data_IF_813043588337
#
_entry.id   IF_813043588337
#
_cell.length_a   1.000
_cell.length_b   1.000
_cell.length_c   1.000
_cell.angle_alpha   90.00
_cell.angle_beta   90.00
_cell.angle_gamma   90.00
#
_symmetry.space_group_name_H-M   'P 1'
#
loop_
_entity.id
_entity.type
_entity.pdbx_description
1 polymer ?
#
# COMPACT_ATOMS: atom_id res chain seq x y z
N UNK A 1 -1.71 56.35 12.44
CA UNK A 1 -1.24 55.72 11.69
C UNK A 1 -0.94 54.21 11.94
N UNK A 2 -1.85 53.14 11.65
CA UNK A 2 -2.17 51.92 12.15
C UNK A 2 -1.12 51.37 10.81
N UNK A 3 0.10 50.23 10.90
CA UNK A 3 0.90 49.60 10.15
C UNK A 3 -0.03 48.37 10.04
N UNK A 4 -0.90 48.06 8.87
CA UNK A 4 -1.03 46.97 9.15
C UNK A 4 0.13 45.61 8.60
N UNK A 5 0.37 44.87 9.79
CA UNK A 5 1.18 43.24 9.68
C UNK A 5 0.69 42.83 8.62
N UNK A 6 1.70 42.72 7.81
CA UNK A 6 1.77 41.61 6.58
C UNK A 6 1.28 40.41 7.30
N UNK A 7 0.37 39.76 6.90
CA UNK A 7 -0.45 38.23 7.37
C UNK A 7 0.34 37.40 6.56
N UNK A 8 1.22 36.61 7.57
CA UNK A 8 2.17 35.60 6.86
C UNK A 8 0.86 34.54 6.19
N UNK A 9 1.71 34.24 5.19
CA UNK A 9 0.40 33.37 4.01
C UNK A 9 0.56 32.09 4.99
N UNK A 10 -0.15 31.95 4.72
CA UNK A 10 -0.93 30.37 5.98
C UNK A 10 -0.32 29.26 4.93
N UNK A 11 0.37 28.58 5.07
CA UNK A 11 0.52 27.43 4.62
C UNK A 11 -0.73 26.82 3.96
N UNK A 12 -0.41 26.49 2.23
CA UNK A 12 -1.58 25.51 1.98
C UNK A 12 -1.61 24.37 2.71
N UNK A 13 -2.86 24.63 3.39
CA UNK A 13 -3.73 23.30 4.11
C UNK A 13 -4.19 22.72 2.55
N UNK A 14 -3.87 21.85 2.30
CA UNK A 14 -4.36 20.92 1.09
C UNK A 14 -5.33 20.28 1.79
N UNK A 15 -7.17 20.64 1.68
CA UNK A 15 -8.13 20.31 1.54
C UNK A 15 -8.15 19.03 1.04
N UNK A 16 -7.53 17.98 1.16
CA UNK A 16 -7.20 16.37 0.72
C UNK A 16 -6.96 15.38 2.28
N UNK A 17 -8.45 15.47 2.13
CA UNK A 17 -9.16 13.95 2.89
C UNK A 17 -8.86 13.05 1.41
N UNK A 18 -7.47 12.96 1.40
CA UNK A 18 -7.04 11.58 0.94
C UNK A 18 -7.27 10.52 1.80
N UNK A 19 -8.49 9.97 1.50
CA UNK A 19 -8.71 8.70 1.96
C UNK A 19 -7.89 8.01 1.21
N UNK A 20 -6.22 7.77 1.93
CA UNK A 20 -5.37 7.10 1.22
C UNK A 20 -5.67 5.97 2.34
N UNK A 21 -5.77 4.55 1.90
CA UNK A 21 -6.03 3.35 2.31
C UNK A 21 -4.53 3.70 3.41
N UNK A 22 -4.80 3.46 4.61
CA UNK A 22 -4.32 3.11 5.84
C UNK A 22 -4.12 1.54 5.63
N UNK A 23 -2.74 1.15 5.40
CA UNK A 23 -2.04 -0.33 5.39
C UNK A 23 -3.07 -1.18 6.18
N UNK A 24 -4.36 -1.21 6.11
CA UNK A 24 -5.56 -2.11 6.96
C UNK A 24 -5.65 -3.44 5.91
N UNK A 25 -6.26 -4.23 6.41
CA UNK A 25 -6.40 -5.30 5.79
C UNK A 25 -7.32 -5.16 5.06
N UNK A 26 -7.36 -5.49 3.29
CA UNK A 26 -7.88 -5.31 2.13
C UNK A 26 -9.04 -5.84 2.40
N UNK A 27 -10.45 -5.55 2.34
CA UNK A 27 -11.65 -6.31 2.09
C UNK A 27 -11.62 -7.50 1.34
N UNK A 28 -11.55 -8.21 1.76
CA UNK A 28 -11.71 -9.78 1.80
C UNK A 28 -12.88 -10.51 1.46
N UNK A 29 -13.90 -9.35 1.06
CA UNK A 29 -15.32 -9.81 0.70
C UNK A 29 -15.15 -10.11 -1.25
N UNK A 30 -15.37 -11.57 -0.70
CA UNK A 30 -16.11 -11.87 -2.27
C UNK A 30 -17.65 -11.20 -2.43
N UNK A 31 -17.48 -11.34 -4.41
CA UNK A 31 -19.03 -11.02 -4.94
C UNK A 31 -20.00 -11.78 -4.47
N UNK A 32 -21.19 -11.40 -4.55
CA UNK A 32 -22.09 -12.60 -4.61
C UNK A 32 -21.95 -13.50 -5.81
N UNK A 33 -21.70 -13.10 -7.26
CA UNK A 33 -21.20 -13.88 -8.22
C UNK A 33 -19.83 -15.15 -7.30
N UNK A 34 -19.04 -14.32 -7.55
CA UNK A 34 -17.97 -15.14 -7.04
C UNK A 34 -18.31 -16.50 -5.56
N UNK A 35 -19.43 -16.30 -4.83
CA UNK A 35 -19.88 -16.85 -3.55
C UNK A 35 -21.13 -17.42 -4.39
N UNK A 36 -21.58 -17.31 -5.17
CA UNK A 36 -22.44 -18.33 -6.04
C UNK A 36 -22.02 -19.60 -6.91
N UNK A 37 -20.53 -19.27 -7.28
CA UNK A 37 -19.61 -20.17 -8.04
C UNK A 37 -19.27 -21.52 -7.37
N UNK A 38 -18.76 -20.43 -6.00
CA UNK A 38 -18.18 -21.24 -4.54
C UNK A 38 -18.93 -22.38 -4.41
N UNK A 39 -20.15 -21.79 -4.01
CA UNK A 39 -21.62 -22.84 -3.62
C UNK A 39 -21.76 -23.68 -4.38
N UNK A 40 -21.95 -23.76 -5.69
CA UNK A 40 -22.43 -24.93 -6.56
C UNK A 40 -20.90 -25.53 -6.79
N UNK A 41 -19.69 -25.32 -6.56
CA UNK A 41 -18.56 -26.19 -6.42
C UNK A 41 -18.18 -26.95 -5.25
N UNK A 42 -18.76 -26.56 -3.84
CA UNK A 42 -18.68 -27.01 -2.49
C UNK A 42 -19.41 -28.71 -2.57
N UNK A 43 -20.53 -29.10 -3.42
CA UNK A 43 -20.64 -30.70 -3.46
C UNK A 43 -19.52 -31.55 -3.82
N UNK A 44 -19.03 -30.81 -5.02
CA UNK A 44 -17.63 -31.21 -5.85
C UNK A 44 -16.37 -31.07 -5.56
N UNK A 45 -16.06 -30.16 -4.79
CA UNK A 45 -14.64 -29.95 -3.99
C UNK A 45 -14.66 -30.02 -1.98
N UNK A 46 -13.36 -30.94 -2.05
CA UNK A 46 -12.98 -30.58 -0.48
C UNK A 46 -12.23 -29.49 -0.60
N UNK A 47 -12.58 -29.12 0.90
CA UNK A 47 -11.63 -27.94 1.82
C UNK A 47 -11.86 -26.81 1.20
N UNK A 48 -11.43 -25.70 2.07
CA UNK A 48 -11.68 -24.42 2.48
C UNK A 48 -11.17 -23.51 0.82
N UNK A 49 -11.77 -23.74 -0.18
CA UNK A 49 -11.79 -23.01 -0.94
C UNK A 49 -11.93 -21.23 -1.27
N UNK A 50 -12.65 -21.32 -0.41
CA UNK A 50 -13.68 -20.05 -0.12
C UNK A 50 -12.80 -19.01 0.72
N UNK A 51 -12.17 -19.53 1.88
CA UNK A 51 -11.04 -18.68 2.83
C UNK A 51 -9.47 -18.57 2.12
N UNK A 52 -9.35 -19.65 1.16
CA UNK A 52 -8.31 -19.78 0.55
C UNK A 52 -8.39 -18.34 -0.48
N UNK A 53 -9.50 -18.27 -1.22
CA UNK A 53 -9.73 -17.70 -2.20
C UNK A 53 -9.52 -16.44 -1.56
N UNK A 54 -10.13 -15.98 -0.19
CA UNK A 54 -10.19 -14.90 0.43
C UNK A 54 -9.21 -14.11 0.38
N UNK A 55 -8.37 -14.93 0.95
CA UNK A 55 -6.68 -15.01 1.25
C UNK A 55 -6.14 -14.46 0.28
N UNK A 56 -6.17 -15.03 -1.13
CA UNK A 56 -5.43 -14.89 -1.88
C UNK A 56 -6.18 -13.80 -2.95
N UNK A 57 -7.08 -13.19 -2.83
CA UNK A 57 -7.88 -11.89 -3.28
C UNK A 57 -7.12 -11.44 -2.45
N UNK A 58 -7.09 -11.16 -1.37
CA UNK A 58 -6.47 -9.96 -0.17
C UNK A 58 -5.36 -9.66 -0.25
N UNK A 59 -4.66 -10.98 -0.49
CA UNK A 59 -3.11 -10.59 -1.21
C UNK A 59 -2.67 -9.94 -2.96
N UNK A 60 -3.62 -10.19 -3.43
CA UNK A 60 -3.60 -9.63 -4.83
C UNK A 60 -3.84 -7.85 -5.00
N UNK A 61 -5.38 -7.69 -4.35
CA UNK A 61 -5.48 -6.48 -3.79
C UNK A 61 -4.95 -5.59 -3.33
N UNK A 62 -4.32 -5.69 -2.29
CA UNK A 62 -3.22 -5.49 -1.98
C UNK A 62 -2.15 -4.89 -2.46
N UNK A 63 -1.09 -5.75 -3.40
CA UNK A 63 -0.64 -5.07 -4.54
C UNK A 63 -0.76 -4.97 -5.48
N UNK A 64 -2.05 -4.48 -5.74
CA UNK A 64 -2.58 -4.01 -7.43
C UNK A 64 -3.08 -2.97 -6.20
N UNK A 65 -3.87 -2.41 -5.43
CA UNK A 65 -4.22 -1.18 -4.86
C UNK A 65 -2.96 0.01 -4.45
N UNK A 66 -2.04 -0.95 -4.42
CA UNK A 66 -0.35 -0.08 -3.99
C UNK A 66 0.01 0.27 -5.43
N UNK A 67 -0.06 0.03 -6.75
CA UNK A 67 0.80 0.08 -7.70
C UNK A 67 -0.51 0.77 -8.60
N UNK A 68 -1.75 0.69 -8.45
CA UNK A 68 -3.15 1.39 -9.64
C UNK A 68 -3.16 2.53 -9.10
N UNK A 69 -3.09 3.10 -7.58
CA UNK A 69 -3.92 3.98 -7.30
C UNK A 69 -3.00 4.94 -6.55
N UNK A 70 -1.81 4.99 -6.32
CA UNK A 70 -0.70 5.14 -5.62
C UNK A 70 -0.25 6.87 -6.52
N UNK A 71 0.14 7.38 -5.73
CA UNK A 71 0.71 8.54 -6.41
C UNK A 71 2.01 8.61 -7.62
N UNK A 72 2.15 9.82 -7.77
CA UNK A 72 3.84 9.88 -8.75
C UNK A 72 4.59 9.10 -8.03
N UNK A 73 5.69 7.88 -8.59
CA UNK A 73 7.00 8.13 -7.56
C UNK A 73 7.43 9.45 -7.49
N UNK A 74 7.23 10.92 -8.72
CA UNK A 74 7.73 11.90 -8.30
C UNK A 74 6.93 12.94 -7.47
N UNK A 75 5.80 12.61 -7.08
CA UNK A 75 4.06 13.19 -5.94
C UNK A 75 5.10 12.76 -4.97
N UNK A 76 5.37 11.25 -4.72
CA UNK A 76 5.76 10.46 -3.38
C UNK A 76 7.18 11.21 -2.78
N UNK A 77 7.93 10.93 -4.09
CA UNK A 77 9.28 11.94 -3.56
C UNK A 77 9.10 13.24 -3.16
N UNK A 78 8.74 14.18 -3.85
CA UNK A 78 7.90 15.12 -3.75
C UNK A 78 7.09 15.33 -1.86
N UNK A 79 6.32 14.46 -1.87
CA UNK A 79 5.64 14.49 -0.39
C UNK A 79 7.02 14.51 0.43
N UNK A 80 7.92 13.81 0.17
CA UNK A 80 9.19 13.89 1.14
C UNK A 80 10.01 14.53 1.44
N UNK A 81 10.25 15.24 0.23
CA UNK A 81 10.78 16.63 -0.04
C UNK A 81 9.86 17.72 0.67
N UNK A 82 8.78 17.61 0.68
CA UNK A 82 7.61 18.50 1.57
C UNK A 82 8.01 18.49 3.02
N UNK A 83 7.77 17.29 3.42
CA UNK A 83 7.98 17.07 4.77
C UNK A 83 9.69 17.60 5.14
N UNK A 84 10.65 17.10 4.38
CA UNK A 84 12.19 17.60 4.88
C UNK A 84 12.05 19.41 4.76
N UNK A 85 11.38 19.64 4.15
CA UNK A 85 11.74 22.03 4.07
C UNK A 85 10.15 22.22 5.52
N UNK A 86 9.19 20.85 5.60
CA UNK A 86 8.63 21.70 6.64
C UNK A 86 9.11 21.22 8.26
N UNK A 87 10.35 20.39 8.40
CA UNK A 87 10.78 20.07 9.31
C UNK A 87 11.73 21.26 9.60
N UNK A 88 12.72 21.64 8.70
CA UNK A 88 13.39 22.71 8.52
C UNK A 88 12.93 24.21 9.29
N UNK A 89 12.02 24.20 8.28
CA UNK A 89 10.65 25.85 8.55
C UNK A 89 10.64 25.49 10.43
N UNK A 90 9.62 24.15 10.58
CA UNK A 90 9.88 24.16 12.32
C UNK A 90 11.18 24.69 12.95
N UNK A 91 11.91 24.13 12.66
CA UNK A 91 13.32 24.14 13.33
C UNK A 91 13.87 25.74 12.99
N UNK A 92 13.80 26.15 12.16
CA UNK A 92 14.30 27.58 12.40
C UNK A 92 13.30 28.36 12.37
N UNK A 93 11.94 28.45 12.69
CA UNK A 93 10.99 29.21 13.31
C UNK A 93 11.26 29.01 15.35
N UNK A 94 11.73 27.75 15.53
CA UNK A 94 11.86 27.64 17.25
C UNK A 94 13.42 28.13 17.37
N UNK A 95 13.95 28.17 16.71
CA UNK A 95 15.88 28.65 16.87
C UNK A 95 15.47 30.40 16.83
N UNK A 96 14.23 31.09 16.62
CA UNK A 96 14.36 32.43 16.58
C UNK A 96 13.33 32.79 17.66
N UNK A 97 13.32 31.99 18.59
CA UNK A 97 11.92 32.33 20.24
C UNK A 97 12.99 33.26 20.92
N UNK A 98 12.96 34.22 21.31
CA UNK A 98 13.55 35.03 22.30
C UNK A 98 13.26 34.03 24.11
N UNK A 99 14.51 33.84 24.74
CA UNK A 99 14.39 33.45 25.98
C UNK A 99 13.56 33.94 26.94
N UNK A 100 12.87 35.03 27.14
CA UNK A 100 11.25 34.53 27.12
C UNK A 100 9.98 34.08 27.05
N UNK A 101 9.79 33.52 25.61
CA UNK A 101 9.08 32.73 25.37
C UNK A 101 9.68 31.16 25.61
N UNK A 102 10.90 30.96 25.55
CA UNK A 102 11.46 29.42 26.03
C UNK A 102 10.84 29.49 27.50
N UNK A 103 11.48 30.34 27.96
CA UNK A 103 10.63 29.77 29.60
C UNK A 103 9.86 29.49 29.78
N UNK A 104 8.42 30.74 29.16
CA UNK A 104 7.03 30.20 29.80
C UNK A 104 7.00 28.63 28.77
N UNK A 105 7.05 28.65 27.83
CA UNK A 105 7.21 27.29 27.62
C UNK A 105 7.43 25.98 28.40
N UNK A 106 8.75 26.21 28.85
CA UNK A 106 8.80 25.30 30.05
C UNK A 106 7.73 25.08 31.39
N UNK A 107 7.73 26.33 31.79
CA UNK A 107 6.85 26.49 32.75
C UNK A 107 5.66 25.69 32.51
N UNK A 108 4.86 26.17 31.26
CA UNK A 108 3.67 25.48 30.85
C UNK A 108 3.95 23.58 30.75
N UNK A 109 5.19 23.14 30.31
CA UNK A 109 5.38 21.88 29.88
C UNK A 109 5.58 21.54 31.61
N UNK A 110 5.75 21.85 32.25
CA UNK A 110 6.04 21.51 33.31
C UNK A 110 4.77 21.46 34.60
N UNK A 111 3.75 22.53 34.42
CA UNK A 111 2.83 22.53 34.75
C UNK A 111 1.96 21.30 34.43
N UNK A 112 1.98 20.93 33.18
CA UNK A 112 0.91 19.89 32.38
C UNK A 112 1.39 18.66 32.21
N UNK A 113 2.98 18.35 32.41
CA UNK A 113 3.73 17.36 32.07
C UNK A 113 4.78 16.90 32.75
N UNK A 114 4.79 17.39 34.32
CA UNK A 114 5.58 17.21 34.78
C UNK A 114 7.41 16.95 34.62
N UNK A 115 7.86 17.34 33.29
CA UNK A 115 8.92 17.83 32.73
C UNK A 115 9.20 18.74 31.83
N UNK A 116 10.59 18.80 31.97
CA UNK A 116 11.37 20.23 30.99
C UNK A 116 12.04 19.52 29.81
N UNK A 117 12.28 20.68 28.99
CA UNK A 117 12.79 20.39 27.61
C UNK A 117 14.46 20.46 28.53
N UNK A 118 15.06 19.21 28.34
CA UNK A 118 16.73 19.40 28.76
C UNK A 118 17.71 19.75 27.77
N UNK A 119 17.36 21.32 27.57
CA UNK A 119 18.63 22.02 26.44
C UNK A 119 17.95 22.77 26.17
N UNK A 120 16.43 23.09 25.83
CA UNK A 120 15.01 24.05 25.53
C UNK A 120 14.71 23.30 24.27
N UNK A 121 13.62 23.62 24.02
CA UNK A 121 12.76 23.13 23.13
C UNK A 121 13.50 22.77 22.14
N UNK A 122 14.28 23.81 21.25
CA UNK A 122 14.43 22.85 20.00
C UNK A 122 15.50 22.50 20.33
N UNK A 123 16.76 22.17 21.02
CA UNK A 123 17.63 21.22 21.24
C UNK A 123 16.76 19.92 21.25
N UNK A 124 16.09 19.81 22.31
CA UNK A 124 15.59 18.23 22.30
C UNK A 124 14.52 17.65 20.77
N UNK A 125 14.13 19.01 20.21
CA UNK A 125 13.47 18.79 18.59
C UNK A 125 14.42 18.63 18.35
N UNK A 126 15.14 19.02 17.89
CA UNK A 126 16.25 19.20 16.59
C UNK A 126 16.70 17.69 16.82
N UNK A 127 16.93 16.69 17.75
CA UNK A 127 17.48 15.54 18.16
C UNK A 127 16.57 14.09 17.44
N UNK A 128 15.26 14.59 17.53
CA UNK A 128 14.08 13.84 17.18
C UNK A 128 14.16 14.15 15.77
N UNK A 129 14.36 15.46 14.85
CA UNK A 129 14.18 16.11 13.63
C UNK A 129 15.04 15.02 13.24
N UNK A 130 16.31 15.18 13.26
CA UNK A 130 17.64 14.81 13.20
C UNK A 130 17.04 13.41 12.71
N UNK A 131 16.48 12.42 13.47
CA UNK A 131 15.90 11.11 13.59
C UNK A 131 15.35 10.59 12.74
N UNK A 132 13.97 11.55 12.32
CA UNK A 132 12.78 11.90 11.24
C UNK A 132 13.75 12.18 10.07
N UNK A 133 14.48 12.87 9.81
CA UNK A 133 14.93 12.83 8.74
C UNK A 133 15.79 12.08 7.75
N UNK A 134 16.51 11.41 8.94
CA UNK A 134 17.33 9.98 8.24
C UNK A 134 16.48 9.31 7.81
N UNK A 135 15.37 8.87 8.20
CA UNK A 135 14.14 8.35 8.13
C UNK A 135 13.61 8.55 6.64
N UNK A 136 13.52 9.89 6.71
CA UNK A 136 12.57 9.84 4.95
C UNK A 136 13.76 9.83 4.24
N UNK A 137 15.18 10.16 4.35
CA UNK A 137 16.29 10.69 3.24
C UNK A 137 16.26 8.52 3.10
N UNK A 138 16.06 7.76 4.15
CA UNK A 138 16.32 6.52 3.85
C UNK A 138 15.18 5.70 3.45
N UNK A 139 14.06 6.45 2.88
CA UNK A 139 12.67 6.20 2.42
C UNK A 139 13.08 6.67 0.93
N UNK A 140 13.24 8.14 1.01
CA UNK A 140 13.30 8.55 -0.60
C UNK A 140 14.25 7.81 -1.26
N UNK A 141 15.60 7.74 -1.06
CA UNK A 141 16.23 6.31 -1.49
C UNK A 141 15.78 4.85 -1.82
N UNK A 142 14.93 4.55 -1.21
CA UNK A 142 14.26 2.75 -1.53
C UNK A 142 13.30 3.30 -2.45
N UNK A 143 12.74 4.35 -2.37
CA UNK A 143 11.83 4.57 -3.35
C UNK A 143 12.31 5.25 -4.34
N UNK A 144 13.47 5.53 -4.42
CA UNK A 144 14.66 5.82 -5.46
C UNK A 144 15.00 4.73 -6.55
N UNK A 145 15.49 3.80 -6.17
CA UNK A 145 15.60 2.30 -6.04
C UNK A 145 14.70 1.33 -6.45
N UNK A 146 13.19 1.55 -5.98
CA UNK A 146 12.05 0.79 -6.87
C UNK A 146 11.93 0.74 -7.89
N UNK A 147 11.80 -0.37 -8.36
CA UNK A 147 11.47 -0.66 -9.80
C UNK A 147 10.32 0.41 -10.48
N UNK A 148 10.22 0.70 -11.60
CA UNK A 148 9.04 1.81 -11.58
C UNK A 148 8.23 1.27 -12.80
N UNK A 149 7.31 0.77 -12.00
CA UNK A 149 6.52 0.53 -12.91
C UNK A 149 5.30 0.64 -12.46
N UNK A 150 5.16 1.92 -13.04
CA UNK A 150 3.83 2.69 -12.90
C UNK A 150 2.97 2.30 -13.92
N UNK A 151 1.44 2.03 -13.64
CA UNK A 151 0.21 1.77 -14.65
C UNK A 151 0.26 0.76 -15.43
N UNK A 152 1.44 -0.01 -15.65
CA UNK A 152 1.80 -1.28 -16.39
C UNK A 152 0.95 -2.54 -15.32
N UNK A 153 -0.15 -2.93 -15.24
CA UNK A 153 -0.61 -3.90 -14.38
C UNK A 153 0.58 -5.46 -14.57
N UNK A 154 1.60 -5.53 -13.51
CA UNK A 154 2.49 -6.54 -13.59
C UNK A 154 1.43 -7.82 -13.66
N UNK A 155 1.54 -8.46 -14.85
CA UNK A 155 0.69 -9.57 -15.56
C UNK A 155 0.95 -10.95 -14.71
N UNK A 156 2.48 -10.58 -14.09
CA UNK A 156 2.77 -11.65 -13.39
C UNK A 156 1.81 -11.85 -12.05
N UNK A 157 1.04 -11.06 -11.59
CA UNK A 157 0.26 -11.29 -10.44
C UNK A 157 -0.85 -11.65 -10.62
N UNK A 158 -1.31 -11.38 -11.80
CA UNK A 158 -2.65 -11.80 -12.26
C UNK A 158 -2.73 -13.11 -12.85
N UNK A 159 -1.34 -13.13 -13.73
CA UNK A 159 -1.45 -14.87 -14.01
C UNK A 159 -1.10 -15.61 -12.90
N UNK A 160 0.06 -15.12 -11.79
CA UNK A 160 0.13 -16.05 -10.87
C UNK A 160 -1.51 -16.32 -9.96
N UNK A 161 -2.25 -15.35 -9.74
CA UNK A 161 -3.75 -15.79 -9.02
C UNK A 161 -4.34 -16.96 -10.06
N UNK A 162 -4.48 -16.23 -11.17
CA UNK A 162 -5.21 -17.55 -12.10
C UNK A 162 -4.69 -18.97 -12.29
N UNK A 163 -3.28 -18.84 -12.49
CA UNK A 163 -2.54 -20.31 -11.88
C UNK A 163 -2.82 -21.10 -11.20
N UNK A 164 -2.59 -20.42 -9.48
CA UNK A 164 -2.68 -20.37 -7.90
C UNK A 164 -4.48 -20.88 -7.93
N UNK A 165 -5.20 -20.44 -8.70
CA UNK A 165 -6.94 -21.12 -8.34
C UNK A 165 -6.81 -21.63 -9.32
N UNK A 166 -6.22 -22.25 -10.41
CA UNK A 166 -6.17 -23.20 -11.69
C UNK A 166 -6.14 -24.65 -10.73
N UNK A 167 -5.04 -24.64 -9.58
CA UNK A 167 -4.03 -25.39 -9.27
C UNK A 167 -5.02 -25.79 -8.18
N UNK A 168 -5.15 -25.04 -7.29
CA UNK A 168 -6.32 -25.18 -6.12
C UNK A 168 -7.30 -25.94 -6.22
N UNK A 169 -8.50 -25.33 -7.65
CA UNK A 169 -9.26 -26.10 -7.87
C UNK A 169 -9.57 -27.36 -8.89
N UNK A 170 -8.23 -27.56 -9.51
CA UNK A 170 -7.60 -29.24 -9.43
C UNK A 170 -7.32 -30.04 -8.32
N UNK A 171 -6.22 -29.66 -7.57
CA UNK A 171 -6.04 -30.40 -6.14
C UNK A 171 -7.43 -30.39 -4.94
N UNK A 172 -8.15 -29.15 -5.30
CA UNK A 172 -9.94 -29.61 -3.93
C UNK A 172 -10.93 -30.80 -4.95
N UNK A 173 -11.09 -31.44 -6.20
CA UNK A 173 -11.66 -31.57 -6.99
C UNK A 173 -11.82 -32.91 -6.46
N UNK A 174 -12.90 -33.72 -6.32
CA UNK A 174 -13.43 -34.88 -5.44
C UNK A 174 -13.19 -35.59 -6.78
N UNK A 175 -13.85 -35.21 -7.48
CA UNK A 175 -13.68 -36.01 -9.40
C UNK A 175 -12.52 -35.81 -9.93
N UNK A 176 -12.14 -36.09 -11.10
CA UNK A 176 -11.04 -35.96 -11.92
C UNK A 176 -11.18 -34.95 -13.09
N UNK A 177 -10.70 -33.66 -12.26
CA UNK A 177 -10.69 -32.69 -13.00
C UNK A 177 -9.26 -32.44 -14.26
N UNK A 178 -10.00 -32.01 -15.93
CA UNK A 178 -8.71 -31.44 -16.68
C UNK A 178 -8.05 -30.12 -16.36
N UNK A 179 -7.15 -29.73 -16.86
CA UNK A 179 -6.41 -28.63 -16.89
C UNK A 179 -6.91 -27.72 -17.44
N UNK A 180 -7.96 -28.08 -18.80
CA UNK A 180 -8.94 -26.78 -19.41
C UNK A 180 -9.89 -26.27 -18.87
N UNK A 181 -10.39 -27.86 -18.12
CA UNK A 181 -11.78 -27.13 -17.16
C UNK A 181 -11.27 -26.15 -15.78
N UNK A 182 -10.23 -26.65 -15.28
CA UNK A 182 -9.73 -26.58 -14.18
C UNK A 182 -9.28 -24.69 -14.44
N UNK A 183 -9.00 -24.53 -15.55
CA UNK A 183 -8.48 -22.95 -16.21
C UNK A 183 -9.48 -22.01 -16.51
N UNK A 184 -10.96 -22.96 -17.46
CA UNK A 184 -12.29 -22.07 -17.58
C UNK A 184 -12.66 -21.78 -15.78
N UNK A 185 -12.66 -22.38 -15.57
CA UNK A 185 -13.50 -22.06 -14.28
C UNK A 185 -12.79 -21.10 -13.19
N UNK A 186 -11.52 -21.43 -13.25
CA UNK A 186 -10.47 -19.80 -12.98
C UNK A 186 -10.64 -18.82 -12.71
N UNK A 187 -11.03 -18.82 -14.86
CA UNK A 187 -11.16 -17.70 -14.74
C UNK A 187 -12.70 -17.43 -14.81
N UNK A 188 -13.69 -17.76 -14.92
CA UNK A 188 -15.05 -17.52 -14.43
C UNK A 188 -15.16 -17.21 -12.72
N UNK A 189 -14.76 -17.60 -11.66
CA UNK A 189 -14.06 -17.50 -10.75
C UNK A 189 -13.59 -15.73 -10.31
N UNK A 190 -12.87 -15.58 -11.25
CA UNK A 190 -11.23 -14.67 -10.76
C UNK A 190 -12.61 -13.31 -11.30
N UNK A 191 -13.34 -13.24 -12.42
CA UNK A 191 -14.08 -12.29 -13.10
C UNK A 191 -15.26 -12.20 -12.12
N UNK A 192 -15.59 -13.24 -11.66
CA UNK A 192 -16.83 -12.75 -10.74
C UNK A 192 -16.54 -12.03 -9.65
N UNK A 193 -15.10 -12.11 -9.12
CA UNK A 193 -14.20 -11.75 -8.35
C UNK A 193 -13.72 -10.09 -8.39
N UNK A 194 -14.00 -9.66 -10.02
CA UNK A 194 -13.66 -8.29 -10.14
C UNK A 194 -12.17 -8.61 -10.87
N UNK A 195 -12.12 -9.73 -10.86
CA UNK A 195 -10.52 -9.30 -11.73
C UNK A 195 -10.43 -9.45 -13.26
N UNK A 196 -9.63 -8.97 -13.97
CA UNK A 196 -9.39 -8.42 -15.95
C UNK A 196 -8.68 -9.84 -15.89
N UNK A 197 -9.17 -10.71 -16.20
CA UNK A 197 -8.39 -11.84 -17.14
C UNK A 197 -8.88 -12.36 -18.15
N UNK A 198 -8.07 -12.27 -19.12
CA UNK A 198 -7.97 -12.62 -20.77
C UNK A 198 -9.36 -13.38 -21.16
N UNK A 199 -9.90 -13.27 -21.91
CA UNK A 199 -11.08 -14.23 -22.70
C UNK A 199 -10.91 -15.21 -23.18
N UNK A 200 -9.44 -15.21 -24.40
CA UNK A 200 -9.10 -16.22 -24.82
C UNK A 200 -8.64 -17.69 -23.95
N UNK A 201 -8.76 -18.88 -24.11
CA UNK A 201 -8.72 -20.25 -23.10
C UNK A 201 -7.54 -19.91 -23.77
N UNK A 202 -6.72 -20.44 -24.60
CA UNK A 202 -5.90 -20.57 -25.17
C UNK A 202 -4.59 -19.42 -25.01
N UNK A 203 -4.63 -18.46 -24.47
CA UNK A 203 -3.91 -17.30 -23.90
C UNK A 203 -3.72 -17.48 -22.63
N UNK A 204 -5.20 -18.48 -22.18
CA UNK A 204 -4.92 -18.13 -20.16
C UNK A 204 -3.86 -20.17 -20.09
N UNK A 205 -4.30 -20.73 -21.16
CA UNK A 205 -3.39 -22.13 -20.71
C UNK A 205 -2.56 -21.84 -21.11
N UNK A 206 -1.52 -20.77 -22.04
CA UNK A 206 -0.16 -20.02 -22.17
C UNK A 206 -0.11 -19.39 -21.01
N UNK A 207 -0.10 -18.36 -20.53
CA UNK A 207 -0.24 -18.04 -18.70
C UNK A 207 -0.04 -18.52 -17.64
N UNK A 208 -0.71 -20.02 -18.40
CA UNK A 208 -0.32 -20.75 -16.49
C UNK A 208 0.73 -21.28 -16.79
N UNK A 209 1.16 -22.03 -17.96
CA UNK A 209 2.26 -22.22 -18.26
C UNK A 209 3.59 -21.97 -17.87
N UNK A 210 3.63 -20.88 -19.04
CA UNK A 210 4.53 -19.49 -18.54
C UNK A 210 5.02 -19.41 -16.63
N UNK A 211 3.99 -19.15 -16.16
CA UNK A 211 3.73 -19.02 -14.75
C UNK A 211 4.78 -20.23 -14.24
N UNK A 212 4.46 -21.44 -14.28
CA UNK A 212 5.02 -22.82 -14.16
C UNK A 212 6.58 -22.96 -14.13
N UNK A 213 6.96 -22.52 -15.75
CA UNK A 213 7.92 -22.47 -15.93
C UNK A 213 8.91 -21.36 -15.94
N UNK A 214 8.56 -20.47 -15.16
CA UNK A 214 9.46 -19.42 -14.46
C UNK A 214 9.81 -19.30 -13.16
N UNK A 215 8.61 -20.07 -12.55
CA UNK A 215 9.16 -20.63 -11.28
C UNK A 215 10.06 -21.37 -10.93
N UNK A 216 10.47 -22.33 -12.18
CA UNK A 216 11.45 -23.33 -11.74
C UNK A 216 12.76 -22.97 -12.78
N UNK A 217 13.24 -21.22 -13.40
CA UNK A 217 14.20 -20.64 -13.17
C UNK A 217 14.77 -19.62 -12.27
N UNK A 218 13.83 -19.49 -11.53
CA UNK A 218 14.44 -18.59 -10.11
C UNK A 218 15.22 -19.37 -8.87
N UNK A 219 15.28 -20.75 -8.96
CA UNK A 219 15.67 -21.67 -7.89
C UNK A 219 17.29 -22.11 -8.53
N UNK A 220 18.27 -21.41 -9.16
CA UNK A 220 19.51 -21.76 -9.30
C UNK A 220 20.38 -20.53 -9.04
#
# INVERSE_FOLDING_TARGET
MTKRGKRSKALPVFDNQLEWGTGDLVDESLSDAAQAIIADLAEHHDGDLQEWLKQRLGSYRAVTRETEKGPARHEEIREIQQAHLSLREALQRLSNFSPFVEGLINDACWRSHGCFFSGGLLSDLEAKATMVSDVLDITEQKLETAPTIRGVKPKFQRDALLADTADKLRQSSLAKMTKRRAAELARELLVAAGVEVPEDIVEIEKLIRRVKKGGKKASN
#
